data_IF_038161965650
#
_entry.id   IF_038161965650
#
_cell.length_a   1.000
_cell.length_b   1.000
_cell.length_c   1.000
_cell.angle_alpha   90.00
_cell.angle_beta   90.00
_cell.angle_gamma   90.00
#
_symmetry.space_group_name_H-M   'P 1'
#
loop_
_entity.id
_entity.type
_entity.pdbx_description
1 polymer ?
#
# COMPACT_ATOMS: atom_id res chain seq x y z
N UNK A 1 -7.80 -19.49 -3.92
CA UNK A 1 -8.45 -18.75 -4.16
C UNK A 1 -7.23 -17.21 -4.04
N UNK A 2 -6.72 -17.15 -2.99
CA UNK A 2 -5.98 -15.68 -2.72
C UNK A 2 -4.48 -15.19 -3.84
N UNK A 3 -3.81 -16.93 -3.58
CA UNK A 3 -2.39 -17.09 -4.47
C UNK A 3 -3.20 -16.86 -6.09
N UNK A 4 -4.16 -17.29 -6.13
CA UNK A 4 -4.48 -17.69 -7.52
C UNK A 4 -5.04 -15.90 -8.10
N UNK A 5 -5.50 -15.55 -7.23
CA UNK A 5 -5.74 -13.66 -7.71
C UNK A 5 -4.82 -12.90 -7.66
N UNK A 6 -3.66 -13.06 -6.90
CA UNK A 6 -2.34 -12.07 -6.54
C UNK A 6 -1.29 -12.71 -7.91
N UNK A 7 -1.59 -13.86 -8.38
CA UNK A 7 -0.49 -14.15 -8.98
C UNK A 7 0.93 -14.96 -8.45
N UNK A 8 0.15 -15.98 -7.20
CA UNK A 8 1.16 -15.88 -6.77
C UNK A 8 1.14 -17.42 -5.93
N UNK A 9 1.70 -18.91 -4.92
CA UNK A 9 1.41 -20.01 -5.10
C UNK A 9 0.86 -20.15 -3.63
N UNK A 10 0.09 -21.19 -3.73
CA UNK A 10 -0.44 -21.38 -2.27
C UNK A 10 0.61 -21.90 -1.35
N UNK A 11 1.59 -22.21 -1.12
CA UNK A 11 2.88 -22.53 0.17
C UNK A 11 3.26 -21.05 0.11
N UNK A 12 3.31 -19.92 -1.05
CA UNK A 12 3.87 -18.47 -0.52
C UNK A 12 3.09 -17.45 -0.24
N UNK A 13 1.71 -18.09 0.15
CA UNK A 13 0.53 -16.91 -0.08
C UNK A 13 -0.04 -17.32 1.74
N UNK A 14 -0.03 -16.46 2.66
CA UNK A 14 -0.51 -16.26 3.91
C UNK A 14 -2.06 -15.47 4.40
N UNK A 15 -2.82 -15.82 5.02
CA UNK A 15 -3.74 -15.23 4.91
C UNK A 15 -3.17 -14.55 6.77
N UNK A 16 -3.12 -13.42 7.03
CA UNK A 16 -3.25 -12.89 8.48
C UNK A 16 -3.89 -12.02 8.50
N UNK A 17 -3.84 -11.88 10.16
CA UNK A 17 -4.93 -10.99 11.09
C UNK A 17 -4.87 -9.36 10.24
N UNK A 18 -3.52 -9.31 10.24
CA UNK A 18 -3.53 -7.69 9.85
C UNK A 18 -2.13 -7.45 9.15
N UNK A 19 -1.87 -6.08 8.52
CA UNK A 19 -0.79 -5.76 7.58
C UNK A 19 -0.20 -5.60 9.38
N UNK A 20 0.02 -5.19 10.30
CA UNK A 20 0.60 -4.98 11.57
C UNK A 20 1.25 -5.87 11.64
N UNK A 21 0.30 -7.50 12.36
CA UNK A 21 0.75 -8.30 12.95
C UNK A 21 1.56 -9.05 12.00
N UNK A 22 0.95 -9.47 10.84
CA UNK A 22 1.83 -9.92 9.39
C UNK A 22 3.25 -9.50 9.04
N UNK A 23 3.77 -8.22 9.04
CA UNK A 23 4.88 -7.56 8.76
C UNK A 23 5.48 -8.07 10.02
N UNK A 24 5.07 -7.76 11.49
CA UNK A 24 6.48 -7.52 12.30
C UNK A 24 6.84 -9.15 12.79
N UNK A 25 5.56 -10.37 12.25
CA UNK A 25 6.10 -11.70 12.22
C UNK A 25 6.91 -11.87 11.47
N UNK A 26 6.86 -11.27 10.22
CA UNK A 26 7.55 -11.96 9.04
C UNK A 26 9.21 -10.76 9.04
N UNK A 27 9.25 -10.17 9.53
CA UNK A 27 10.50 -9.06 9.84
C UNK A 27 11.15 -9.71 10.78
N UNK A 28 10.47 -10.35 12.34
CA UNK A 28 11.07 -11.12 13.19
C UNK A 28 11.70 -12.52 13.17
N UNK A 29 11.56 -12.82 11.83
CA UNK A 29 11.99 -13.95 10.83
C UNK A 29 13.97 -13.84 10.67
N UNK A 30 14.06 -12.22 9.73
CA UNK A 30 15.25 -11.79 9.49
C UNK A 30 16.16 -12.05 10.73
N UNK A 31 18.11 -11.79 9.68
CA UNK A 31 18.90 -12.18 10.04
C UNK A 31 19.50 -10.82 10.70
N UNK A 32 19.82 -11.11 12.09
CA UNK A 32 19.97 -9.41 12.22
C UNK A 32 21.33 -9.01 11.96
N UNK A 33 21.50 -7.21 11.81
CA UNK A 33 22.59 -6.74 11.54
C UNK A 33 21.93 -5.91 10.45
N UNK A 34 21.32 -6.91 9.30
CA UNK A 34 20.63 -5.91 8.11
C UNK A 34 20.73 -4.47 8.04
N UNK A 35 21.34 -3.75 7.03
CA UNK A 35 20.72 -2.72 6.31
C UNK A 35 19.08 -2.41 5.87
N UNK A 36 19.06 -1.58 6.65
CA UNK A 36 17.13 -1.37 5.66
C UNK A 36 17.40 -0.34 5.62
N UNK A 37 16.44 0.03 4.53
CA UNK A 37 16.12 1.48 3.88
C UNK A 37 14.59 1.83 4.03
N UNK A 38 13.96 2.92 4.67
CA UNK A 38 13.14 3.24 5.03
C UNK A 38 12.89 4.74 4.44
N UNK A 39 11.65 4.88 4.15
CA UNK A 39 11.13 6.40 4.65
C UNK A 39 10.95 6.56 5.40
N UNK A 40 11.00 8.76 5.14
CA UNK A 40 10.90 9.22 7.12
C UNK A 40 9.56 8.77 7.61
N UNK A 41 8.51 9.00 6.74
CA UNK A 41 6.88 9.29 7.21
C UNK A 41 6.52 7.93 6.27
N UNK A 42 6.59 6.66 6.87
CA UNK A 42 5.97 5.62 6.53
C UNK A 42 4.91 4.91 7.33
N UNK A 43 4.31 4.34 7.34
CA UNK A 43 3.37 3.59 8.02
C UNK A 43 4.15 2.99 9.28
N UNK A 44 3.32 3.62 10.39
CA UNK A 44 3.72 3.18 11.90
C UNK A 44 4.87 2.48 12.17
N UNK A 45 3.21 1.06 11.40
CA UNK A 45 3.83 -0.56 11.89
C UNK A 45 4.22 -0.91 10.93
N UNK A 46 4.70 -0.46 9.90
CA UNK A 46 5.90 -1.03 8.69
C UNK A 46 7.25 -0.38 9.43
N UNK A 47 7.32 0.72 10.01
CA UNK A 47 8.62 1.02 10.67
C UNK A 47 8.98 0.65 12.15
N UNK A 48 7.57 0.06 13.06
CA UNK A 48 7.94 -0.28 14.11
C UNK A 48 8.34 -1.81 14.18
N UNK A 49 7.71 -2.21 13.30
CA UNK A 49 8.24 -3.69 12.62
C UNK A 49 9.81 -4.00 12.40
N UNK A 50 10.65 -3.13 11.51
CA UNK A 50 12.29 -3.08 11.56
C UNK A 50 12.90 -2.57 12.96
N UNK A 51 12.45 -1.33 13.42
CA UNK A 51 12.78 -0.41 15.14
C UNK A 51 13.13 -2.06 15.94
N UNK A 52 12.00 -2.43 16.53
CA UNK A 52 11.98 -3.61 17.35
C UNK A 52 13.03 -4.60 17.12
N UNK A 53 13.71 -4.62 15.55
CA UNK A 53 14.91 -5.81 15.48
C UNK A 53 16.09 -4.94 15.81
N UNK A 54 17.43 -5.75 15.64
CA UNK A 54 18.36 -5.84 15.60
C UNK A 54 18.92 -5.73 14.49
N UNK A 55 18.48 -4.33 13.42
CA UNK A 55 18.68 -3.46 12.21
C UNK A 55 19.52 -2.51 12.21
N UNK A 56 20.32 -2.14 11.34
CA UNK A 56 21.10 -0.61 10.84
C UNK A 56 19.90 -0.35 10.17
N UNK A 57 19.03 0.56 10.53
CA UNK A 57 18.08 1.60 10.13
C UNK A 57 18.85 2.84 9.10
N UNK A 58 18.43 3.23 8.11
CA UNK A 58 18.64 4.15 7.00
C UNK A 58 17.16 5.06 6.80
N UNK A 59 17.43 6.12 6.85
CA UNK A 59 16.14 6.66 6.42
C UNK A 59 16.13 7.94 5.52
N UNK A 60 15.57 8.17 4.02
CA UNK A 60 15.10 9.41 3.58
C UNK A 60 13.92 9.84 3.38
N UNK A 61 14.03 10.77 3.25
CA UNK A 61 12.96 11.95 3.25
C UNK A 61 11.72 11.54 2.02
N UNK A 62 10.65 11.32 2.68
CA UNK A 62 9.41 11.77 1.91
C UNK A 62 9.13 12.78 0.93
N UNK A 63 9.40 12.84 -0.43
CA UNK A 63 8.98 13.29 -1.17
C UNK A 63 8.50 13.35 -2.71
N UNK A 64 7.99 14.29 -3.46
CA UNK A 64 7.17 13.38 -4.83
C UNK A 64 8.49 13.29 -5.62
N UNK A 65 9.66 12.98 -5.86
CA UNK A 65 10.88 12.18 -6.49
C UNK A 65 11.42 11.21 -5.44
N UNK A 66 10.36 10.33 -4.92
CA UNK A 66 11.16 9.54 -3.67
C UNK A 66 12.11 8.54 -4.87
N UNK A 67 11.80 8.15 -5.92
CA UNK A 67 13.01 7.29 -6.82
C UNK A 67 14.05 7.53 -6.76
N UNK A 68 14.76 8.98 -7.09
CA UNK A 68 15.70 9.54 -6.92
C UNK A 68 16.61 9.49 -5.75
N UNK A 69 15.54 9.96 -4.44
CA UNK A 69 16.42 9.64 -3.02
C UNK A 69 16.84 8.16 -2.92
N UNK A 70 15.94 6.99 -3.28
CA UNK A 70 16.36 5.41 -3.40
C UNK A 70 17.79 5.08 -3.88
N UNK A 71 17.26 5.95 -4.86
CA UNK A 71 18.63 5.49 -6.70
C UNK A 71 19.97 6.12 -5.54
N UNK A 72 19.82 7.44 -4.98
CA UNK A 72 21.02 8.32 -4.21
C UNK A 72 21.33 7.36 -3.04
N UNK A 73 20.60 6.41 -2.43
CA UNK A 73 21.30 5.97 -1.05
C UNK A 73 21.66 4.71 -1.76
N UNK A 74 20.98 3.91 -2.26
CA UNK A 74 21.31 2.60 -3.27
C UNK A 74 22.84 2.63 -3.64
N UNK A 75 23.27 3.78 -4.41
CA UNK A 75 24.23 3.64 -5.18
C UNK A 75 25.51 3.73 -4.00
N UNK A 76 25.15 4.23 -2.50
CA UNK A 76 26.54 4.22 -1.77
C UNK A 76 26.75 2.16 -1.17
N UNK A 77 25.89 1.93 -1.74
CA UNK A 77 26.20 0.33 -1.08
C UNK A 77 25.61 -0.05 -0.40
N UNK A 78 25.60 -1.17 0.54
CA UNK A 78 25.04 -1.49 1.87
C UNK A 78 23.98 -1.99 2.03
N UNK A 79 22.77 -1.90 1.38
CA UNK A 79 21.16 -1.53 2.00
C UNK A 79 21.20 -3.46 1.13
N UNK A 80 20.60 -4.09 2.72
CA UNK A 80 20.06 -5.16 2.17
C UNK A 80 18.42 -5.30 1.58
N UNK A 81 17.80 -4.02 2.46
CA UNK A 81 16.19 -4.47 2.35
C UNK A 81 15.88 -2.95 2.25
N UNK A 82 15.12 -2.72 1.02
CA UNK A 82 13.97 -1.50 1.07
C UNK A 82 12.45 -2.21 1.07
N UNK A 83 11.83 -0.82 2.40
CA UNK A 83 10.93 -0.93 2.91
C UNK A 83 10.04 -0.09 2.65
N UNK A 84 8.88 0.10 1.80
CA UNK A 84 8.00 0.93 1.72
C UNK A 84 6.59 0.75 1.79
N UNK A 85 5.92 1.59 1.78
CA UNK A 85 4.38 1.96 1.36
C UNK A 85 4.20 1.22 -0.33
N UNK A 86 3.39 0.93 -0.82
CA UNK A 86 3.24 0.85 -2.49
C UNK A 86 2.52 2.16 -2.96
N UNK A 87 1.58 2.42 -2.26
CA UNK A 87 0.98 3.38 -2.16
C UNK A 87 1.26 4.05 -0.60
N UNK A 88 1.65 5.00 -0.83
CA UNK A 88 1.79 5.79 0.75
C UNK A 88 0.44 6.23 1.11
N UNK A 89 0.17 5.86 2.69
CA UNK A 89 -1.23 6.31 3.24
C UNK A 89 -1.46 7.73 3.73
N UNK A 90 -0.03 8.54 4.00
CA UNK A 90 -0.78 9.93 4.06
C UNK A 90 -0.65 10.47 2.68
N UNK A 91 0.03 10.75 2.06
CA UNK A 91 0.05 11.59 0.41
C UNK A 91 -0.32 10.82 -0.54
N UNK A 92 -0.60 9.87 -0.44
CA UNK A 92 -1.42 9.10 -1.52
C UNK A 92 -0.31 8.81 -3.02
N UNK A 93 1.24 9.15 -2.79
CA UNK A 93 2.21 8.88 -3.56
C UNK A 93 1.81 7.41 -3.68
N UNK A 94 1.80 7.37 -5.31
CA UNK A 94 2.08 5.83 -5.70
C UNK A 94 3.92 5.63 -6.19
N UNK A 95 4.62 4.42 -5.66
CA UNK A 95 5.84 4.61 -6.29
C UNK A 95 5.88 3.58 -7.57
N UNK A 96 6.75 4.53 -8.52
CA UNK A 96 6.71 3.71 -9.55
C UNK A 96 7.43 2.30 -9.44
N UNK A 97 6.36 1.35 -10.17
CA UNK A 97 6.83 -0.05 -9.99
C UNK A 97 7.91 -0.59 -11.08
N UNK A 98 7.99 0.16 -12.17
CA UNK A 98 8.96 -0.15 -13.35
C UNK A 98 10.32 0.39 -12.82
N UNK A 99 10.41 1.39 -12.12
CA UNK A 99 11.34 1.98 -11.66
C UNK A 99 12.28 0.70 -10.11
N UNK A 100 10.90 0.26 -9.51
CA UNK A 100 11.17 -1.02 -8.65
C UNK A 100 12.25 -2.31 -9.42
N UNK A 101 11.90 -1.95 -10.64
CA UNK A 101 11.81 -3.80 -11.26
C UNK A 101 13.58 -3.68 -12.10
N UNK A 102 13.37 -1.98 -12.66
CA UNK A 102 15.06 -1.69 -13.02
C UNK A 102 16.37 -1.71 -11.87
N UNK A 103 15.65 -1.52 -10.38
CA UNK A 103 16.14 -1.98 -9.26
C UNK A 103 16.57 -3.27 -8.86
N UNK A 104 15.87 -4.18 -8.57
CA UNK A 104 15.79 -5.32 -8.78
C UNK A 104 17.08 -6.22 -10.28
N UNK A 105 16.80 -5.73 -11.14
CA UNK A 105 17.97 -6.20 -12.13
C UNK A 105 19.33 -5.22 -12.07
N UNK A 106 19.81 -4.11 -11.35
CA UNK A 106 20.56 -3.81 -11.13
C UNK A 106 21.19 -4.12 -9.32
N UNK A 107 20.05 -4.76 -8.69
CA UNK A 107 20.40 -4.88 -7.17
C UNK A 107 20.07 -6.06 -7.19
N UNK A 108 20.64 -7.56 -8.21
CA UNK A 108 19.76 -8.68 -7.53
C UNK A 108 19.25 -9.38 -6.20
N UNK A 109 20.34 -8.59 -5.58
CA UNK A 109 20.45 -9.13 -4.10
C UNK A 109 19.61 -8.55 -3.07
N UNK A 110 18.94 -7.33 -3.75
CA UNK A 110 18.22 -6.46 -3.05
C UNK A 110 17.16 -7.07 -2.59
N UNK A 111 16.62 -7.06 -1.24
CA UNK A 111 14.83 -7.60 -0.99
C UNK A 111 14.07 -6.51 -0.66
N UNK A 112 12.92 -6.29 -1.58
CA UNK A 112 12.00 -5.13 -1.57
C UNK A 112 10.72 -5.81 -0.98
N UNK A 113 10.30 -4.71 0.20
CA UNK A 113 9.13 -5.35 0.83
C UNK A 113 8.23 -3.91 0.77
N UNK A 114 7.28 -4.79 0.36
CA UNK A 114 5.65 -3.54 0.37
C UNK A 114 5.13 -3.42 1.19
N UNK A 115 4.23 -2.75 2.02
CA UNK A 115 2.92 -2.34 2.61
C UNK A 115 1.70 -2.23 1.31
N UNK A 116 1.39 -2.96 1.02
CA UNK A 116 0.27 -3.48 -0.12
C UNK A 116 -1.18 -2.59 0.49
N UNK A 117 -1.17 -2.31 1.48
CA UNK A 117 -2.53 -1.90 2.34
C UNK A 117 -2.95 -0.92 1.80
N UNK A 118 -2.74 0.19 1.00
CA UNK A 118 -3.37 1.04 0.03
C UNK A 118 -3.39 0.78 -1.78
N UNK A 119 -2.58 -0.54 -1.78
CA UNK A 119 -2.42 -1.06 -3.26
C UNK A 119 -3.28 -1.97 -3.52
N UNK A 120 -3.18 -3.28 -2.56
CA UNK A 120 -4.05 -4.21 -3.16
C UNK A 120 -5.45 -4.38 -2.85
N UNK A 121 -6.48 -4.67 -4.13
CA UNK A 121 -7.79 -4.35 -4.55
C UNK A 121 -7.89 -3.19 -5.02
N UNK A 122 -6.29 -1.79 -5.22
CA UNK A 122 -7.05 -0.55 -5.85
C UNK A 122 -6.27 -0.55 -7.18
N UNK A 123 -5.82 -1.72 -7.34
CA UNK A 123 -4.70 -1.83 -8.74
C UNK A 123 -4.62 -3.26 -9.02
N UNK A 124 -4.48 -3.33 -10.45
CA UNK A 124 -4.37 -4.87 -10.83
C UNK A 124 -2.60 -5.04 -10.11
N UNK A 125 -2.47 -6.13 -10.05
CA UNK A 125 -1.01 -7.03 -9.27
C UNK A 125 -0.88 -8.39 -9.42
N UNK A 126 -0.17 -8.95 -9.46
CA UNK A 126 0.54 -10.15 -9.71
C UNK A 126 1.60 -10.12 -9.60
N UNK A 127 2.08 -10.90 -8.27
CA UNK A 127 3.20 -11.01 -7.21
C UNK A 127 4.39 -11.62 -8.02
N UNK A 128 4.03 -12.52 -8.85
CA UNK A 128 5.27 -13.71 -9.24
C UNK A 128 5.84 -12.71 -10.73
N UNK A 129 5.53 -11.67 -11.18
CA UNK A 129 6.01 -10.71 -12.08
C UNK A 129 6.04 -9.01 -11.54
N UNK A 130 6.08 -9.06 -10.23
CA UNK A 130 6.51 -8.08 -9.57
C UNK A 130 7.88 -7.83 -8.48
N UNK A 131 8.11 -6.49 -8.63
CA UNK A 131 9.66 -6.74 -8.23
C UNK A 131 9.62 -6.82 -6.46
N UNK A 132 8.88 -7.13 -5.87
CA UNK A 132 8.43 -7.17 -4.27
C UNK A 132 8.99 -9.18 -4.14
N UNK A 133 9.87 -8.92 -2.81
CA UNK A 133 9.88 -10.10 -2.21
C UNK A 133 9.23 -10.38 -1.13
N UNK A 134 8.56 -9.66 -0.61
CA UNK A 134 7.42 -9.54 0.29
C UNK A 134 6.59 -8.74 0.50
N UNK A 135 5.11 -8.95 -0.11
CA UNK A 135 4.05 -7.88 0.12
C UNK A 135 2.45 -8.41 1.02
N UNK A 136 2.65 -7.15 1.94
CA UNK A 136 1.92 -7.60 2.99
C UNK A 136 0.70 -6.29 3.68
N UNK A 137 -0.67 -6.71 3.29
CA UNK A 137 -2.05 -5.65 3.13
C UNK A 137 -3.05 -6.37 4.09
N UNK A 138 -3.36 -5.36 4.83
CA UNK A 138 -5.06 -6.07 5.42
C UNK A 138 -6.10 -5.92 4.70
N UNK A 139 -6.96 -6.77 4.94
CA UNK A 139 -8.13 -6.83 3.87
C UNK A 139 -9.37 -5.52 3.94
N UNK A 140 -9.08 -5.08 4.85
CA UNK A 140 -10.58 -4.05 5.56
C UNK A 140 -10.69 -2.99 4.62
N UNK A 141 -9.34 -2.42 3.72
CA UNK A 141 -9.39 -1.19 2.62
C UNK A 141 -10.30 -1.36 1.29
N UNK A 142 -8.75 -1.33 0.43
CA UNK A 142 -9.52 -1.68 -0.86
C UNK A 142 -9.97 -2.79 -1.16
N UNK A 143 -9.55 -3.92 -0.15
CA UNK A 143 -10.03 -5.46 -0.69
C UNK A 143 -11.21 -5.29 -0.36
N UNK A 144 -11.97 -4.49 1.08
CA UNK A 144 -13.64 -4.45 1.58
C UNK A 144 -13.99 -5.80 1.75
N UNK A 145 -12.86 -6.30 2.75
CA UNK A 145 -12.91 -7.65 3.08
C UNK A 145 -13.20 -7.69 4.67
N UNK A 146 -13.70 -6.68 5.07
CA UNK A 146 -13.97 -6.62 7.11
C UNK A 146 -12.59 -6.96 7.89
N UNK A 147 -12.52 -6.29 9.30
CA UNK A 147 -11.73 -6.52 10.16
C UNK A 147 -11.19 -7.80 10.20
N UNK A 148 -10.45 -7.82 11.26
CA UNK A 148 -8.97 -9.42 10.93
C UNK A 148 -8.97 -9.98 10.05
N UNK A 149 -8.71 -10.02 9.09
CA UNK A 149 -7.78 -10.38 7.55
C UNK A 149 -6.92 -9.56 7.01
N UNK A 150 -6.04 -10.53 6.46
CA UNK A 150 -5.16 -9.71 5.40
C UNK A 150 -4.51 -10.51 4.49
N UNK A 151 -3.90 -10.36 3.37
CA UNK A 151 -2.91 -11.16 3.11
C UNK A 151 -1.11 -10.88 2.79
N UNK A 152 -1.09 -11.87 2.89
CA UNK A 152 0.78 -11.85 2.88
C UNK A 152 1.33 -13.13 1.87
N UNK A 153 1.97 -11.99 1.13
CA UNK A 153 3.04 -13.26 0.12
C UNK A 153 4.40 -12.66 -0.07
N UNK A 154 5.05 -13.95 -0.06
CA UNK A 154 6.82 -13.82 0.16
C UNK A 154 7.08 -14.51 -1.13
N UNK A 155 8.45 -14.27 -1.87
CA UNK A 155 9.22 -14.58 -2.22
C UNK A 155 10.37 -15.64 -1.98
N UNK A 156 10.70 -16.83 -3.32
CA UNK A 156 11.55 -17.55 -2.90
C UNK A 156 13.30 -17.12 -2.12
N UNK A 157 13.15 -15.91 -3.06
CA UNK A 157 14.62 -15.09 -2.25
C UNK A 157 14.22 -14.54 -1.05
N UNK A 158 12.69 -14.17 -0.42
CA UNK A 158 12.77 -13.69 1.13
C UNK A 158 13.04 -15.08 1.69
N UNK A 159 12.54 -16.27 1.08
CA UNK A 159 12.26 -17.59 2.23
C UNK A 159 13.69 -17.94 2.19
N UNK A 160 14.68 -18.19 1.12
CA UNK A 160 16.02 -18.11 1.24
C UNK A 160 16.76 -16.95 2.59
N UNK A 161 16.39 -15.54 2.23
CA UNK A 161 17.31 -14.69 3.26
C UNK A 161 16.77 -15.18 4.99
N UNK A 162 15.15 -15.60 5.40
CA UNK A 162 14.65 -16.02 6.63
C UNK A 162 15.60 -17.14 6.71
N UNK A 163 16.20 -17.95 6.07
CA UNK A 163 16.52 -19.86 6.09
C UNK A 163 15.32 -20.67 6.38
N UNK A 164 14.21 -19.94 6.38
CA UNK A 164 12.94 -21.22 7.11
C UNK A 164 12.49 -21.45 6.18
N UNK A 165 11.75 -23.04 6.27
CA UNK A 165 10.81 -23.45 5.58
C UNK A 165 9.22 -22.51 5.57
N UNK A 166 8.41 -22.15 4.57
CA UNK A 166 7.09 -21.45 4.76
C UNK A 166 6.42 -21.77 5.78
N UNK A 167 6.95 -23.03 6.03
CA UNK A 167 5.95 -23.43 7.63
C UNK A 167 6.65 -22.73 8.22
N UNK A 168 7.51 -22.51 8.96
CA UNK A 168 7.62 -21.51 10.03
C UNK A 168 6.79 -20.29 10.06
N UNK A 169 6.63 -19.51 8.71
CA UNK A 169 6.67 -18.64 8.93
C UNK A 169 4.84 -18.82 9.17
N UNK A 170 4.15 -19.45 8.37
CA UNK A 170 2.86 -20.55 8.51
C UNK A 170 2.69 -20.51 10.38
N UNK A 171 3.29 -20.94 10.96
CA UNK A 171 3.29 -21.40 12.60
C UNK A 171 3.36 -20.11 13.33
N UNK A 172 4.36 -19.21 12.58
CA UNK A 172 4.53 -17.79 13.39
C UNK A 172 3.26 -16.64 13.67
N UNK A 173 2.24 -17.02 12.05
CA UNK A 173 1.45 -15.60 11.34
C UNK A 173 0.15 -16.47 12.43
N UNK A 174 0.09 -18.23 12.66
CA UNK A 174 -1.24 -18.59 13.10
C UNK A 174 -0.96 -19.38 14.13
N UNK A 175 -0.75 -18.17 15.43
CA UNK A 175 -0.62 -18.83 17.07
C UNK A 175 -1.96 -18.81 17.84
N UNK A 176 -3.02 -19.97 17.40
CA UNK A 176 -3.54 -20.17 17.88
C UNK A 176 -4.94 -20.58 16.71
N UNK A 177 -6.49 -20.40 17.48
CA UNK A 177 -7.36 -20.97 16.79
C UNK A 177 -7.77 -19.44 15.43
N UNK A 178 -8.03 -19.93 14.19
CA UNK A 178 -8.05 -18.81 13.55
C UNK A 178 -9.53 -17.91 13.68
N UNK A 179 -9.78 -16.94 13.11
CA UNK A 179 -11.15 -16.14 12.90
C UNK A 179 -11.18 -16.82 11.52
N UNK A 180 -12.54 -17.43 11.21
CA UNK A 180 -12.81 -18.53 10.21
C UNK A 180 -14.02 -17.01 9.67
N UNK A 181 -14.89 -16.57 10.62
CA UNK A 181 -15.33 -15.74 9.87
C UNK A 181 -14.36 -14.22 8.93
N UNK A 182 -13.65 -13.69 9.63
CA UNK A 182 -12.88 -12.81 8.82
C UNK A 182 -11.92 -13.25 7.88
N UNK A 183 -11.38 -14.61 7.41
CA UNK A 183 -10.93 -15.73 6.52
C UNK A 183 -11.89 -15.90 5.54
N UNK A 184 -13.54 -16.06 5.66
CA UNK A 184 -14.37 -16.47 4.99
C UNK A 184 -15.09 -15.20 4.38
N UNK A 185 -14.83 -13.72 5.16
CA UNK A 185 -15.12 -12.52 4.47
C UNK A 185 -14.10 -11.79 3.41
N UNK A 186 -13.08 -12.16 3.66
CA UNK A 186 -11.67 -12.07 3.00
C UNK A 186 -12.09 -12.94 1.42
N UNK A 187 -12.11 -14.09 1.44
CA UNK A 187 -11.85 -15.12 0.42
C UNK A 187 -13.47 -14.68 -0.24
N UNK A 188 -14.94 -14.27 0.13
CA UNK A 188 -15.84 -13.55 -0.34
C UNK A 188 -15.54 -12.27 -1.20
N UNK A 189 -14.66 -11.57 -0.59
CA UNK A 189 -14.62 -10.38 -1.14
C UNK A 189 -13.56 -10.29 -2.64
N UNK A 190 -12.43 -11.18 -2.60
CA UNK A 190 -11.72 -11.88 -3.44
C UNK A 190 -12.73 -12.38 -4.68
N UNK A 191 -13.79 -12.93 -3.90
CA UNK A 191 -14.73 -13.94 -5.41
C UNK A 191 -15.48 -13.18 -5.74
N UNK A 192 -16.10 -12.19 -5.16
CA UNK A 192 -16.71 -11.04 -5.66
C UNK A 192 -16.43 -9.76 -6.66
N UNK A 193 -15.33 -9.75 -6.57
CA UNK A 193 -14.04 -8.87 -7.55
C UNK A 193 -14.18 -9.94 -8.86
N UNK A 194 -14.02 -11.28 -8.56
CA UNK A 194 -13.83 -12.14 -9.73
C UNK A 194 -14.91 -12.30 -10.44
N UNK A 195 -16.45 -12.75 -9.58
CA UNK A 195 -17.52 -11.99 -10.39
C UNK A 195 -17.98 -10.98 -11.13
N UNK A 196 -17.74 -9.75 -10.46
CA UNK A 196 -18.04 -8.80 -11.36
C UNK A 196 -17.00 -7.87 -12.55
N UNK A 197 -15.69 -8.66 -12.33
CA UNK A 197 -14.83 -8.17 -13.33
C UNK A 197 -13.71 -7.45 -12.74
N UNK A 198 -12.84 -7.87 -12.26
CA UNK A 198 -12.11 -6.91 -11.38
C UNK A 198 -11.15 -5.77 -12.07
N UNK A 199 -11.27 -6.06 -13.89
CA UNK A 199 -11.02 -5.03 -14.93
C UNK A 199 -11.47 -3.88 -15.03
N UNK A 200 -12.68 -4.17 -14.63
CA UNK A 200 -13.73 -3.61 -15.35
C UNK A 200 -14.05 -2.55 -13.72
N UNK A 201 -14.12 -2.76 -12.79
CA UNK A 201 -14.13 -1.97 -11.51
C UNK A 201 -13.02 -1.08 -11.01
N UNK A 202 -11.85 -1.79 -11.94
CA UNK A 202 -10.48 -0.97 -11.96
C UNK A 202 -10.44 0.41 -12.55
N UNK A 203 -11.25 0.05 -13.90
CA UNK A 203 -11.77 0.67 -15.15
C UNK A 203 -12.00 1.96 -14.59
N UNK A 204 -13.38 1.62 -13.83
CA UNK A 204 -14.56 3.02 -13.18
C UNK A 204 -13.82 3.32 -12.00
N UNK A 205 -12.92 2.93 -11.23
CA UNK A 205 -11.60 3.73 -10.50
C UNK A 205 -10.91 4.90 -10.87
N UNK A 206 -10.59 4.11 -11.90
CA UNK A 206 -9.36 5.12 -12.52
C UNK A 206 -9.83 6.24 -13.29
N UNK A 207 -11.36 5.90 -13.78
CA UNK A 207 -11.82 7.18 -14.30
C UNK A 207 -12.08 8.34 -13.66
N UNK A 208 -12.63 7.94 -12.68
CA UNK A 208 -13.49 8.89 -11.12
C UNK A 208 -12.06 9.24 -11.10
N UNK A 209 -11.18 8.79 -11.01
CA UNK A 209 -9.26 9.44 -10.06
C UNK A 209 -8.92 10.47 -10.91
N UNK A 210 -8.97 9.84 -12.19
CA UNK A 210 -8.52 11.16 -13.13
C UNK A 210 -8.71 12.16 -13.35
N UNK A 211 -10.68 12.29 -13.33
CA UNK A 211 -11.28 12.91 -13.77
C UNK A 211 -10.94 13.96 -12.33
N UNK A 212 -11.27 13.58 -11.12
CA UNK A 212 -10.99 14.08 -9.62
C UNK A 212 -9.41 15.13 -9.02
N UNK A 213 -8.79 14.20 -9.94
CA UNK A 213 -7.09 14.81 -9.93
C UNK A 213 -7.01 15.85 -10.72
N UNK A 214 -7.97 15.90 -12.32
CA UNK A 214 -7.86 17.12 -13.01
C UNK A 214 -8.51 18.10 -12.31
N UNK A 215 -9.70 18.27 -12.16
CA UNK A 215 -10.99 19.13 -11.08
C UNK A 215 -10.39 19.22 -10.05
N UNK A 216 -9.46 18.93 -9.15
CA UNK A 216 -9.00 18.90 -7.90
C UNK A 216 -8.12 20.36 -8.13
N UNK A 217 -6.88 19.63 -8.87
CA UNK A 217 -5.80 20.81 -9.63
C UNK A 217 -6.20 21.88 -10.07
N UNK A 218 -7.59 21.74 -10.77
CA UNK A 218 -7.84 23.46 -11.60
C UNK A 218 -8.45 24.41 -10.77
N UNK A 219 -8.91 23.78 -9.48
CA UNK A 219 -9.31 24.54 -8.28
C UNK A 219 -8.31 24.62 -6.96
N UNK A 220 -7.06 24.15 -7.90
CA UNK A 220 -5.62 24.39 -6.57
C UNK A 220 -5.73 24.02 -5.21
N UNK A 221 -6.65 22.83 -5.24
CA UNK A 221 -6.83 22.01 -4.06
C UNK A 221 -6.04 21.03 -3.73
N UNK A 222 -4.83 20.24 -4.74
CA UNK A 222 -4.20 19.22 -4.21
C UNK A 222 -2.80 20.50 -4.80
N UNK A 223 -1.48 19.48 -4.61
CA UNK A 223 -0.26 20.07 -4.66
C UNK A 223 0.36 19.39 -6.30
N UNK A 224 0.97 20.22 -7.38
CA UNK A 224 1.11 20.09 -8.61
C UNK A 224 1.75 19.16 -8.67
N UNK A 225 2.65 18.90 -7.89
CA UNK A 225 3.53 17.23 -8.12
C UNK A 225 2.65 15.76 -8.51
N UNK A 226 1.26 16.32 -8.12
CA UNK A 226 0.63 15.25 -8.40
C UNK A 226 -0.12 14.91 -9.73
N UNK A 227 -0.06 15.83 -10.51
CA UNK A 227 -0.50 15.77 -11.82
C UNK A 227 1.15 15.71 -12.41
N UNK A 228 2.22 16.40 -11.48
CA UNK A 228 3.80 15.70 -12.49
C UNK A 228 3.86 14.66 -12.74
N UNK A 229 3.39 13.59 -11.65
CA UNK A 229 3.80 12.16 -11.69
C UNK A 229 3.11 11.47 -12.66
N UNK A 230 3.93 10.80 -13.34
CA UNK A 230 2.75 9.72 -14.45
C UNK A 230 1.85 9.01 -13.60
N UNK A 231 1.93 8.27 -12.27
CA UNK A 231 0.80 7.30 -11.88
C UNK A 231 1.06 7.94 -10.34
N UNK A 232 -0.60 7.94 -9.69
CA UNK A 232 -0.83 8.39 -8.41
C UNK A 232 -2.09 7.56 -8.00
N UNK A 233 -2.21 7.49 -6.92
CA UNK A 233 -3.43 6.85 -6.60
C UNK A 233 -4.67 7.16 -6.60
N UNK A 234 -5.61 6.54 -6.05
CA UNK A 234 -6.87 7.43 -5.62
C UNK A 234 -7.18 8.13 -4.57
N UNK A 235 -5.67 8.27 -3.25
CA UNK A 235 -5.79 8.67 -2.73
C UNK A 235 -5.27 10.53 -3.05
N UNK A 236 -5.87 11.40 -2.38
CA UNK A 236 -6.17 13.08 -2.44
C UNK A 236 -5.91 13.56 -0.98
N UNK A 237 -4.84 14.71 -1.25
CA UNK A 237 -4.38 15.76 0.14
C UNK A 237 -5.31 16.67 -0.53
N UNK A 238 -5.83 17.20 -0.10
CA UNK A 238 -7.05 18.78 0.15
C UNK A 238 -6.14 19.60 0.68
N UNK A 239 -5.77 20.70 -0.09
CA UNK A 239 -4.78 21.83 0.62
C UNK A 239 -6.74 22.86 1.75
N UNK A 240 -5.91 23.37 2.68
CA UNK A 240 -7.17 23.63 3.63
C UNK A 240 -6.90 23.56 5.10
N UNK A 241 -7.34 24.40 5.66
CA UNK A 241 -7.10 24.17 7.29
C UNK A 241 -7.98 23.50 7.87
N UNK A 242 -8.72 23.29 9.25
CA UNK A 242 -9.60 23.08 9.69
C UNK A 242 -10.90 22.97 9.15
N UNK A 243 -11.28 23.79 8.47
CA UNK A 243 -11.93 24.26 8.21
C UNK A 243 -12.95 23.14 7.14
N UNK A 244 -12.22 23.50 6.31
CA UNK A 244 -12.16 22.34 4.99
C UNK A 244 -12.91 20.95 5.73
N UNK A 245 -12.33 20.20 6.57
CA UNK A 245 -12.87 18.79 7.02
C UNK A 245 -13.76 19.18 7.03
N UNK A 246 -13.62 19.96 8.34
CA UNK A 246 -15.96 20.39 9.15
C UNK A 246 -16.68 20.75 8.15
N UNK A 247 -16.06 21.52 6.99
CA UNK A 247 -17.23 22.02 5.75
C UNK A 247 -17.32 20.55 5.72
N UNK A 248 -16.50 19.39 4.48
CA UNK A 248 -16.89 18.36 4.36
C UNK A 248 -17.75 17.64 5.14
N UNK A 249 -17.51 17.14 6.54
CA UNK A 249 -17.74 16.15 7.65
C UNK A 249 -19.50 17.15 7.71
N UNK A 250 -19.78 17.66 7.62
CA UNK A 250 -21.35 18.95 7.81
C UNK A 250 -22.32 18.24 7.10
N UNK A 251 -21.21 18.17 5.30
CA UNK A 251 -22.51 17.91 4.40
C UNK A 251 -21.91 16.37 3.63
N UNK A 252 -22.15 15.30 4.90
CA UNK A 252 -21.62 13.86 5.02
C UNK A 252 -20.52 13.26 4.26
N UNK A 253 -19.39 14.07 3.79
CA UNK A 253 -18.27 13.33 3.19
C UNK A 253 -17.52 13.27 4.01
N UNK A 254 -17.66 11.55 4.30
CA UNK A 254 -16.30 11.09 5.22
C UNK A 254 -15.20 11.06 4.64
N UNK A 255 -13.81 12.07 5.90
CA UNK A 255 -12.52 12.10 5.25
C UNK A 255 -11.67 12.28 6.09
N UNK A 256 -10.59 11.95 6.48
CA UNK A 256 -9.49 12.14 7.35
C UNK A 256 -8.67 13.40 7.73
N UNK A 257 -8.24 14.27 8.77
CA UNK A 257 -6.79 15.38 8.41
C UNK A 257 -5.75 14.28 8.28
N UNK A 258 -5.25 14.86 7.71
CA UNK A 258 -3.56 14.05 7.52
C UNK A 258 -2.54 15.54 7.21
N UNK A 259 -1.51 15.47 8.10
CA UNK A 259 -0.73 16.37 7.75
C UNK A 259 -1.25 18.18 7.75
N UNK A 260 -0.91 18.96 6.79
CA UNK A 260 -1.58 20.20 6.68
C UNK A 260 -2.52 19.97 5.79
N UNK A 261 -3.21 18.96 5.44
CA UNK A 261 -4.91 19.11 4.91
C UNK A 261 -5.50 17.56 5.03
N UNK A 262 -6.51 17.81 4.45
CA UNK A 262 -7.68 16.71 4.49
C UNK A 262 -7.74 15.33 3.28
N UNK A 263 -7.42 14.21 4.14
CA UNK A 263 -7.21 13.11 2.84
C UNK A 263 -8.70 12.86 2.56
N UNK A 264 -8.69 12.64 1.02
CA UNK A 264 -9.92 11.88 0.75
C UNK A 264 -9.72 10.88 -0.21
N UNK A 265 -10.55 9.84 -0.48
CA UNK A 265 -10.08 8.93 -1.41
C UNK A 265 -11.27 8.25 -2.34
N UNK A 266 -11.07 8.33 -3.72
CA UNK A 266 -11.91 7.43 -4.99
C UNK A 266 -12.08 5.56 -4.68
N UNK A 267 -12.79 5.16 -4.98
CA UNK A 267 -13.33 3.70 -4.71
C UNK A 267 -13.75 3.26 -5.96
N UNK A 268 -14.10 2.31 -6.88
CA UNK A 268 -15.09 2.01 -7.86
C UNK A 268 -16.16 2.05 -7.94
N UNK A 269 -16.98 2.43 -6.19
CA UNK A 269 -18.15 2.33 -5.95
C UNK A 269 -18.58 3.83 -6.34
N UNK A 270 -17.24 4.80 -6.21
CA UNK A 270 -18.32 6.38 -6.29
C UNK A 270 -18.04 6.70 -7.50
N UNK A 271 -18.93 7.64 -7.93
CA UNK A 271 -19.86 8.38 -9.12
C UNK A 271 -18.85 9.66 -9.76
N UNK A 272 -18.87 10.36 -10.75
CA UNK A 272 -19.36 11.22 -10.86
C UNK A 272 -20.07 12.01 -10.03
N UNK A 273 -22.08 11.81 -9.34
CA UNK A 273 -22.32 12.91 -8.32
C UNK A 273 -21.38 12.97 -7.25
N UNK A 274 -21.23 12.08 -7.00
CA UNK A 274 -20.10 11.85 -5.68
C UNK A 274 -18.80 12.91 -5.89
N UNK A 275 -18.39 12.82 -6.97
CA UNK A 275 -17.33 14.31 -7.11
C UNK A 275 -17.97 15.74 -7.70
N UNK A 276 -18.99 15.36 -8.59
CA UNK A 276 -19.78 16.74 -8.44
C UNK A 276 -20.23 17.29 -7.51
N UNK A 277 -21.10 16.48 -6.24
CA UNK A 277 -21.48 17.00 -4.77
C UNK A 277 -19.99 17.62 -3.87
N UNK A 278 -18.65 16.86 -4.26
CA UNK A 278 -17.35 17.27 -3.58
C UNK A 278 -16.93 18.76 -4.06
N UNK A 279 -16.98 18.76 -5.29
CA UNK A 279 -16.66 20.12 -5.78
C UNK A 279 -17.57 21.16 -5.23
N UNK A 280 -18.95 21.24 -5.28
CA UNK A 280 -19.59 21.84 -5.04
C UNK A 280 -19.84 22.66 -3.85
N UNK A 281 -19.17 21.37 -2.98
CA UNK A 281 -19.22 22.08 -1.42
C UNK A 281 -18.14 22.73 -1.40
N UNK A 282 -16.46 22.59 -1.79
CA UNK A 282 -15.67 23.05 -1.63
C UNK A 282 -15.39 24.31 -2.63
N UNK A 283 -16.02 24.72 -3.61
CA UNK A 283 -16.29 26.00 -4.24
C UNK A 283 -17.21 26.92 -3.30
N UNK A 284 -18.26 26.44 -2.52
CA UNK A 284 -18.94 27.45 -1.50
C UNK A 284 -17.85 27.96 -0.53
N UNK A 285 -17.73 29.64 -0.60
CA UNK A 285 -17.18 30.02 0.54
C UNK A 285 -17.51 29.85 2.15
#
# INVERSE_FOLDING_TARGET
VLAKFFGSTPANTFVIPNFSIGIRNAISLLPKKLNILLLQEEYPSLVKAFEEGDFNIHKIPMQPEIEEGIEKRLAKGDIDILALSIVQYASGLFIDIEFLKDLKERYPNLIIVGDGTQFLGAHHFNFDTSPFDLVAASGYKWLLAGFGNGVMMISEAYIDMIQKKPLALFNLVFNGHFNILAIASLRFAIKAFEKHDFKLLMKKKDNITQNAKQLLNDIGLIDSWVLQRGQHSSIFILKGEKGVHKKLIKNNIKCVPRGKGVRISFHYYNTDKDLNHLLEILKKD
#
